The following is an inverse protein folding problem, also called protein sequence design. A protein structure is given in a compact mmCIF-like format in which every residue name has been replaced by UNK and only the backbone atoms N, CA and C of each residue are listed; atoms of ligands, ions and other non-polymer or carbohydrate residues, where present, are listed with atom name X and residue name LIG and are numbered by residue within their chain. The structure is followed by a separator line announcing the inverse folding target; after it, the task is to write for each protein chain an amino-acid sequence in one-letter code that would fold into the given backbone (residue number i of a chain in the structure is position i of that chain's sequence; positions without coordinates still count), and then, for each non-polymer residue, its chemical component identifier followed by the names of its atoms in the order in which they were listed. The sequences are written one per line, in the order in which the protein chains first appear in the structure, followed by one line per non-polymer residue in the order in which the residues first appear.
data_IF_416002912722
#
_entry.id   IF_416002912722
#
_cell.length_a   1.000
_cell.length_b   1.000
_cell.length_c   1.000
_cell.angle_alpha   90.00
_cell.angle_beta   90.00
_cell.angle_gamma   90.00
#
_symmetry.space_group_name_H-M   'P 1'
#
loop_
_entity.id
_entity.type
_entity.pdbx_description
1 polymer ?
#
# COMPACT_ATOMS: atom_id res chain seq x y z
N UNK A 1 -8.14 8.83 -18.80
CA UNK A 1 -9.21 7.59 -18.56
C UNK A 1 -8.60 6.53 -19.04
N UNK A 2 -8.71 6.37 -20.70
CA UNK A 2 -7.90 5.24 -21.48
C UNK A 2 -6.84 4.21 -20.43
N UNK A 3 -5.84 5.01 -20.12
CA UNK A 3 -5.16 4.25 -19.01
C UNK A 3 -5.07 3.77 -17.99
N UNK A 4 -6.33 4.54 -17.11
CA UNK A 4 -7.12 3.65 -15.56
C UNK A 4 -7.88 2.26 -16.15
N UNK A 5 -8.52 2.41 -17.42
CA UNK A 5 -9.18 1.59 -18.10
C UNK A 5 -8.15 0.29 -18.12
N UNK A 6 -6.86 0.65 -18.64
CA UNK A 6 -5.73 -0.64 -19.16
C UNK A 6 -5.36 -0.96 -18.07
N UNK A 7 -5.46 -0.16 -16.45
CA UNK A 7 -5.17 -0.50 -15.16
C UNK A 7 -5.66 -1.62 -14.73
N UNK A 8 -7.43 -0.93 -15.14
CA UNK A 8 -8.23 -1.89 -14.43
C UNK A 8 -8.41 -3.34 -15.51
N UNK A 9 -8.13 -3.41 -16.47
CA UNK A 9 -8.11 -4.05 -17.19
C UNK A 9 -6.93 -5.42 -16.92
N UNK A 10 -5.67 -4.82 -16.27
CA UNK A 10 -4.66 -5.51 -16.22
C UNK A 10 -4.78 -6.33 -14.83
N UNK A 11 -5.10 -5.30 -14.23
CA UNK A 11 -5.39 -6.18 -12.71
C UNK A 11 -6.32 -6.99 -12.54
N UNK A 12 -7.54 -7.02 -13.47
CA UNK A 12 -8.77 -7.72 -13.37
C UNK A 12 -8.73 -9.34 -14.03
N UNK A 13 -7.53 -8.81 -15.15
CA UNK A 13 -7.01 -10.36 -15.70
C UNK A 13 -5.87 -11.16 -14.59
N UNK A 14 -5.09 -9.94 -14.28
CA UNK A 14 -4.48 -10.81 -13.26
C UNK A 14 -4.95 -11.53 -12.26
N UNK A 15 -6.45 -11.38 -11.56
CA UNK A 15 -6.76 -12.15 -10.69
C UNK A 15 -8.33 -12.92 -11.33
N UNK A 16 -8.57 -12.25 -12.37
CA UNK A 16 -9.76 -13.30 -13.01
C UNK A 16 -9.47 -14.34 -14.14
N UNK A 17 -8.07 -13.81 -14.49
CA UNK A 17 -7.63 -15.12 -15.72
C UNK A 17 -6.65 -15.10 -15.29
N UNK A 18 -5.90 -15.65 -14.41
CA UNK A 18 -4.45 -15.85 -13.97
C UNK A 18 -3.24 -15.54 -14.86
N UNK A 19 -2.62 -13.93 -14.91
CA UNK A 19 -1.41 -14.32 -15.97
C UNK A 19 -0.24 -15.07 -15.85
N UNK A 20 0.16 -15.81 -16.85
CA UNK A 20 1.25 -17.04 -16.08
C UNK A 20 0.68 -18.04 -15.36
N UNK A 21 -0.50 -17.88 -15.47
CA UNK A 21 -1.37 -19.40 -14.75
C UNK A 21 -1.07 -19.17 -12.66
N UNK A 22 -1.49 -17.82 -12.31
CA UNK A 22 -0.95 -17.43 -11.10
C UNK A 22 -1.90 -16.19 -10.84
N UNK A 23 -2.29 -15.85 -9.65
CA UNK A 23 -3.11 -14.71 -9.06
C UNK A 23 -1.91 -14.11 -8.36
N UNK A 24 -2.01 -12.73 -8.33
CA UNK A 24 -1.29 -12.20 -7.67
C UNK A 24 -0.67 -12.40 -6.10
N UNK A 25 -1.80 -12.84 -5.36
CA UNK A 25 -1.69 -13.86 -4.05
C UNK A 25 -0.93 -14.89 -4.32
N UNK A 26 -1.56 -15.84 -5.14
CA UNK A 26 -0.20 -16.95 -5.21
C UNK A 26 1.31 -16.83 -5.53
N UNK A 27 1.44 -15.66 -6.38
CA UNK A 27 2.77 -15.21 -6.75
C UNK A 27 3.59 -15.08 -5.49
N UNK A 28 2.48 -14.19 -4.47
CA UNK A 28 3.14 -14.12 -3.16
C UNK A 28 3.49 -15.59 -1.92
N UNK A 29 2.45 -16.20 -2.26
CA UNK A 29 2.88 -17.60 -1.65
C UNK A 29 4.03 -18.43 -1.75
N UNK A 30 4.61 -18.15 -3.40
CA UNK A 30 6.04 -18.54 -4.06
C UNK A 30 6.69 -18.21 -2.98
N UNK A 31 6.91 -17.42 -2.31
CA UNK A 31 7.86 -16.61 -1.61
C UNK A 31 7.81 -17.31 0.00
N UNK A 32 7.93 -17.82 0.47
CA UNK A 32 7.38 -18.07 1.71
C UNK A 32 8.29 -17.50 2.62
N UNK A 33 7.62 -16.50 3.51
CA UNK A 33 7.88 -15.19 4.68
C UNK A 33 6.89 -14.98 5.68
N UNK A 34 7.73 -15.10 6.77
CA UNK A 34 6.75 -14.52 7.75
C UNK A 34 5.55 -12.92 7.61
N UNK A 35 6.26 -12.00 6.82
CA UNK A 35 5.57 -10.96 6.33
C UNK A 35 4.43 -11.05 5.59
N UNK A 36 4.39 -11.66 4.71
CA UNK A 36 2.95 -12.51 3.62
C UNK A 36 1.95 -12.47 4.42
N UNK A 37 0.78 -11.24 4.18
CA UNK A 37 -0.89 -11.70 4.85
C UNK A 37 -1.25 -13.12 4.14
N UNK A 38 -2.61 -13.51 4.81
CA UNK A 38 -3.60 -13.97 4.49
C UNK A 38 -4.24 -13.07 3.16
N UNK A 39 -4.56 -14.25 2.68
CA UNK A 39 -5.06 -14.11 0.99
C UNK A 39 -6.08 -12.94 1.02
N UNK A 40 -7.07 -12.64 1.73
CA UNK A 40 -8.17 -11.80 1.55
C UNK A 40 -7.77 -10.31 1.81
N UNK A 41 -6.42 -10.05 2.07
CA UNK A 41 -5.67 -8.93 2.44
C UNK A 41 -5.85 -8.13 0.97
N UNK A 42 -5.72 -8.78 -0.09
CA UNK A 42 -5.04 -8.56 -1.27
C UNK A 42 -6.60 -7.95 -2.05
N UNK A 43 -7.78 -7.97 -1.40
CA UNK A 43 -8.93 -7.27 -1.59
C UNK A 43 -9.27 -6.07 -1.52
N UNK A 44 -8.02 -5.22 -0.84
CA UNK A 44 -7.49 -3.97 -0.67
C UNK A 44 -7.35 -3.24 -2.19
N UNK A 45 -7.29 -4.06 -2.83
CA UNK A 45 -7.50 -3.67 -4.55
C UNK A 45 -8.32 -2.85 -4.79
N UNK A 46 -9.62 -3.35 -4.86
CA UNK A 46 -11.12 -3.28 -4.74
C UNK A 46 -11.27 -2.04 -4.57
N UNK A 47 -11.17 -1.70 -3.33
CA UNK A 47 -11.28 -0.12 -2.52
C UNK A 47 -10.26 0.82 -3.47
N UNK A 48 -8.67 0.51 -3.33
CA UNK A 48 -8.14 1.33 -3.92
C UNK A 48 -9.14 1.93 -5.44
N UNK A 49 -9.16 1.01 -6.04
CA UNK A 49 -9.52 1.09 -7.34
C UNK A 49 -10.85 1.90 -7.79
N UNK A 50 -11.68 1.45 -6.38
CA UNK A 50 -13.19 2.40 -6.23
C UNK A 50 -12.81 3.46 -6.48
N UNK A 51 -12.01 3.79 -5.31
CA UNK A 51 -11.47 5.32 -5.01
C UNK A 51 -10.80 6.45 -6.41
N UNK A 52 -9.92 5.42 -7.01
CA UNK A 52 -9.34 5.86 -8.46
C UNK A 52 -10.40 6.10 -9.34
N UNK A 53 -11.54 5.26 -9.20
CA UNK A 53 -12.35 5.36 -10.36
C UNK A 53 -12.89 6.96 -10.15
N UNK A 54 -13.44 7.21 -8.90
CA UNK A 54 -14.04 7.96 -8.59
C UNK A 54 -13.42 9.48 -8.79
N UNK A 55 -11.95 9.27 -8.81
CA UNK A 55 -10.88 10.51 -8.87
C UNK A 55 -10.98 10.72 -10.30
N UNK A 56 -10.78 9.77 -11.59
CA UNK A 56 -11.05 9.81 -12.91
C UNK A 56 -12.03 10.10 -13.40
N UNK A 57 -13.20 10.05 -13.03
CA UNK A 57 -14.59 10.35 -13.41
C UNK A 57 -14.64 11.84 -13.14
N UNK A 58 -14.56 12.05 -11.93
CA UNK A 58 -14.61 13.58 -11.32
C UNK A 58 -13.72 14.18 -12.44
N UNK A 59 -12.30 13.98 -11.88
CA UNK A 59 -11.51 14.64 -13.00
C UNK A 59 -12.29 14.94 -14.57
N UNK A 60 -12.79 13.64 -15.22
CA UNK A 60 -13.44 13.81 -16.46
C UNK A 60 -14.15 15.29 -16.56
N UNK A 61 -15.36 15.42 -15.35
CA UNK A 61 -16.62 16.04 -15.27
C UNK A 61 -16.60 17.56 -14.67
N UNK A 62 -14.87 17.53 -13.70
CA UNK A 62 -14.86 18.72 -13.40
C UNK A 62 -14.51 19.81 -13.61
N UNK A 63 -15.13 21.12 -14.60
CA UNK A 63 -14.92 22.46 -15.35
C UNK A 63 -13.23 22.82 -14.31
N UNK A 64 -13.77 22.79 -12.87
CA UNK A 64 -12.83 24.03 -12.24
C UNK A 64 -12.38 23.07 -10.69
N UNK A 65 -11.41 23.09 -10.73
CA UNK A 65 -10.48 22.72 -9.64
C UNK A 65 -9.32 23.21 -9.35
N UNK A 66 -8.49 23.24 -7.58
CA UNK A 66 -7.93 23.84 -7.64
C UNK A 66 -6.80 23.04 -7.01
N UNK A 67 -7.15 21.95 -8.01
CA UNK A 67 -5.77 20.75 -8.33
C UNK A 67 -4.44 21.18 -9.38
N UNK A 68 -3.45 21.17 -8.96
CA UNK A 68 -2.47 21.12 -9.76
C UNK A 68 -2.28 19.93 -11.05
N UNK A 69 -3.19 20.25 -11.51
CA UNK A 69 -3.80 19.01 -12.99
C UNK A 69 -2.81 18.55 -13.65
N UNK A 70 -1.68 19.45 -14.44
CA UNK A 70 -1.11 19.22 -15.08
C UNK A 70 0.06 18.36 -14.70
N UNK A 71 0.57 18.59 -13.07
CA UNK A 71 1.97 17.86 -12.41
C UNK A 71 1.11 16.25 -12.16
N UNK A 72 -0.03 16.46 -11.67
CA UNK A 72 -0.89 15.19 -11.11
C UNK A 72 -0.81 14.50 -11.72
N UNK A 73 -1.61 14.68 -13.32
CA UNK A 73 -1.82 13.84 -14.57
C UNK A 73 -0.77 13.27 -14.89
N UNK A 74 0.43 13.93 -14.93
CA UNK A 74 1.57 13.18 -15.39
C UNK A 74 2.46 12.21 -14.56
N UNK A 75 2.12 12.36 -13.13
CA UNK A 75 2.47 11.59 -11.96
C UNK A 75 1.78 10.54 -12.05
N UNK A 76 0.17 10.62 -12.17
CA UNK A 76 -0.48 9.36 -12.51
C UNK A 76 -0.57 8.59 -13.53
N UNK A 77 0.01 9.49 -14.78
CA UNK A 77 0.42 8.49 -15.76
C UNK A 77 1.57 7.80 -15.76
N UNK A 78 2.75 8.18 -15.20
CA UNK A 78 3.68 7.26 -14.55
C UNK A 78 3.11 6.15 -13.40
N UNK A 79 2.67 6.65 -12.31
CA UNK A 79 2.36 5.38 -11.69
C UNK A 79 1.37 4.45 -12.25
N UNK A 80 0.74 4.47 -13.18
CA UNK A 80 -0.52 4.04 -14.05
C UNK A 80 0.59 3.04 -14.74
N UNK A 81 1.47 3.87 -15.40
CA UNK A 81 2.46 2.99 -16.34
C UNK A 81 3.14 1.23 -15.48
N UNK A 82 3.90 2.38 -14.31
CA UNK A 82 4.39 1.38 -13.33
C UNK A 82 3.28 0.46 -13.13
N UNK A 83 1.96 0.45 -12.58
CA UNK A 83 1.33 -0.23 -11.91
C UNK A 83 1.01 -1.41 -12.83
N UNK A 84 0.83 -1.38 -14.19
CA UNK A 84 0.46 -2.45 -15.44
C UNK A 84 1.93 -3.29 -15.28
N UNK A 85 3.38 -2.29 -15.51
CA UNK A 85 4.30 -2.90 -15.52
C UNK A 85 4.98 -4.15 -14.36
N UNK A 86 4.44 -3.37 -13.34
CA UNK A 86 4.43 -4.22 -12.11
C UNK A 86 3.39 -5.62 -11.73
N UNK A 87 2.57 -5.31 -12.70
CA UNK A 87 1.84 -6.54 -12.60
C UNK A 87 2.33 -7.53 -13.35
N UNK A 88 2.68 -7.38 -14.65
CA UNK A 88 3.68 -7.83 -15.49
C UNK A 88 5.16 -8.57 -15.01
N UNK A 89 5.82 -7.50 -14.07
CA UNK A 89 7.00 -8.70 -13.87
C UNK A 89 6.74 -8.86 -12.98
N UNK A 90 5.34 -9.21 -11.55
CA UNK A 90 5.34 -9.74 -10.70
C UNK A 90 5.16 -11.64 -10.89
N UNK A 91 3.92 -11.59 -12.22
CA UNK A 91 3.29 -12.66 -12.44
C UNK A 91 4.33 -13.11 -13.31
N UNK A 92 5.39 -12.41 -13.59
CA UNK A 92 6.56 -13.59 -14.49
C UNK A 92 7.59 -13.89 -13.73
N UNK A 93 7.59 -13.17 -12.00
CA UNK A 93 8.50 -13.60 -11.54
C UNK A 93 9.48 -12.98 -11.29
N UNK A 94 9.92 -11.73 -11.96
CA UNK A 94 10.92 -11.05 -12.64
C UNK A 94 11.25 -10.03 -11.16
N UNK A 95 11.51 -10.60 -10.07
CA UNK A 95 11.25 -9.92 -8.43
C UNK A 95 12.36 -8.88 -8.31
N UNK A 96 13.09 -8.88 -8.99
CA UNK A 96 14.03 -7.52 -8.99
C UNK A 96 13.51 -6.36 -9.68
N UNK A 97 13.15 -6.92 -10.71
CA UNK A 97 12.01 -5.81 -11.61
C UNK A 97 10.93 -5.38 -11.12
N UNK A 98 10.40 -6.15 -10.51
CA UNK A 98 8.97 -5.87 -9.57
C UNK A 98 9.80 -4.47 -8.62
N UNK A 99 11.02 -5.17 -7.77
CA UNK A 99 10.79 -4.22 -6.60
C UNK A 99 11.42 -2.96 -7.49
N UNK A 100 12.36 -2.50 -8.30
CA UNK A 100 12.63 -1.17 -8.86
C UNK A 100 11.07 -0.99 -9.51
N UNK A 101 10.55 -1.31 -10.12
CA UNK A 101 9.08 -0.77 -10.58
C UNK A 101 7.99 -0.19 -9.24
N UNK A 102 7.86 -1.54 -8.13
CA UNK A 102 7.45 -0.92 -6.91
C UNK A 102 7.98 0.54 -6.36
N UNK A 103 9.42 0.90 -6.75
CA UNK A 103 10.05 1.63 -6.03
C UNK A 103 9.17 3.40 -6.35
N UNK A 104 9.54 2.94 -8.18
CA UNK A 104 8.70 4.37 -9.39
C UNK A 104 6.97 4.38 -8.48
N UNK A 105 6.48 3.46 -8.23
CA UNK A 105 5.09 3.07 -7.43
C UNK A 105 5.38 4.00 -6.58
N UNK A 106 5.90 3.84 -5.82
CA UNK A 106 6.48 4.14 -4.09
C UNK A 106 6.19 5.74 -4.27
N UNK A 107 7.55 6.38 -4.97
CA UNK A 107 7.65 7.63 -5.26
C UNK A 107 6.94 8.26 -5.94
N UNK A 108 6.22 7.81 -7.13
CA UNK A 108 5.23 8.15 -7.68
C UNK A 108 4.05 9.20 -6.57
N UNK A 109 3.63 8.24 -5.73
CA UNK A 109 2.42 8.51 -4.83
C UNK A 109 2.95 9.46 -3.76
N UNK A 110 3.83 9.29 -3.69
CA UNK A 110 4.70 10.03 -2.29
C UNK A 110 4.76 11.77 -3.00
N UNK A 111 4.52 11.70 -4.39
CA UNK A 111 4.94 13.11 -4.53
C UNK A 111 3.54 13.43 -5.01
N UNK A 112 2.73 12.70 -5.81
CA UNK A 112 1.39 12.83 -6.17
C UNK A 112 0.65 13.63 -4.46
N UNK A 113 0.85 12.79 -3.48
CA UNK A 113 -0.31 13.09 -2.25
C UNK A 113 1.22 14.79 -1.72
N UNK A 114 2.10 14.64 -1.86
CA UNK A 114 2.80 15.51 -1.50
C UNK A 114 2.26 17.09 -2.46
N UNK A 115 2.36 16.81 -3.61
CA UNK A 115 1.43 18.31 -4.23
C UNK A 115 -0.31 18.39 -3.97
N UNK A 116 -0.92 17.58 -3.39
CA UNK A 116 -1.92 17.41 -3.07
C UNK A 116 -2.54 18.26 -1.57
N UNK A 117 -1.34 17.87 -1.01
CA UNK A 117 -1.24 18.72 0.42
C UNK A 117 -0.91 20.04 0.72
N UNK A 118 -0.19 20.31 -0.61
CA UNK A 118 0.15 21.78 -0.74
C UNK A 118 -1.17 22.66 -1.17
N UNK A 119 -2.36 22.21 -1.51
CA UNK A 119 -3.36 23.06 -1.93
C UNK A 119 -4.17 23.39 -0.22
N UNK A 120 -3.87 24.61 0.10
CA UNK A 120 -4.38 25.12 1.12
C UNK A 120 -5.62 25.44 1.68
N UNK A 121 -6.56 25.25 0.22
CA UNK A 121 -8.50 25.31 0.52
C UNK A 121 -8.47 24.60 -0.87
N UNK A 122 -8.47 23.34 -0.04
CA UNK A 122 -9.04 22.23 -0.83
C UNK A 122 -10.96 21.92 -1.09
N UNK A 123 -11.40 21.98 -2.48
CA UNK A 123 -12.67 21.71 -2.66
C UNK A 123 -12.71 20.15 -2.45
N UNK A 124 -14.10 19.78 -2.77
CA UNK A 124 -14.83 18.34 -2.45
C UNK A 124 -13.89 17.35 -3.27
N UNK A 125 -13.35 17.98 -4.17
CA UNK A 125 -12.65 16.42 -5.75
C UNK A 125 -11.17 17.02 -5.10
N UNK A 126 -10.59 17.76 -4.57
CA UNK A 126 -9.44 17.92 -4.03
C UNK A 126 -9.19 16.89 -2.57
N UNK A 127 -9.76 17.02 -1.71
CA UNK A 127 -10.21 16.22 -0.65
C UNK A 127 -10.64 14.82 -0.89
N UNK A 128 -11.85 14.26 -1.75
CA UNK A 128 -11.58 12.95 -2.38
C UNK A 128 -10.37 12.38 -3.01
N UNK A 129 -10.06 13.72 -3.87
CA UNK A 129 -8.16 12.96 -4.34
C UNK A 129 -6.98 12.62 -3.60
N UNK A 130 -7.07 13.40 -2.23
CA UNK A 130 -6.46 13.02 -1.35
C UNK A 130 -6.48 12.00 -0.78
N UNK A 131 -7.68 11.75 0.03
CA UNK A 131 -8.12 10.29 0.39
C UNK A 131 -8.09 9.30 -0.66
N UNK A 132 -7.95 8.90 -1.83
CA UNK A 132 -8.07 7.93 -2.75
C UNK A 132 -6.68 7.66 -3.40
N UNK A 133 -5.61 8.91 -3.58
CA UNK A 133 -4.24 8.56 -3.35
C UNK A 133 -3.63 8.27 -2.14
N UNK A 134 -4.07 8.57 -0.73
CA UNK A 134 -3.49 8.44 0.56
C UNK A 134 -3.55 6.88 0.76
N UNK A 135 -4.67 6.29 0.20
CA UNK A 135 -5.09 4.85 0.72
C UNK A 135 -4.69 4.23 0.04
N UNK A 136 -4.13 4.58 -1.53
CA UNK A 136 -3.46 3.58 -2.19
C UNK A 136 -2.01 4.08 -2.20
N UNK A 137 -1.13 5.25 -1.27
CA UNK A 137 -0.25 5.36 -1.47
C UNK A 137 0.81 4.24 0.08
N UNK A 138 -0.36 4.30 0.95
CA UNK A 138 -0.76 3.34 2.25
C UNK A 138 -0.27 1.99 2.26
N UNK A 139 -1.09 1.26 1.03
CA UNK A 139 -1.41 -0.35 0.14
C UNK A 139 0.47 -0.21 -0.10
N UNK A 140 0.63 1.23 -0.99
CA UNK A 140 2.11 0.48 -2.02
C UNK A 140 3.27 0.99 -0.67
N UNK A 141 3.23 1.75 0.38
CA UNK A 141 4.20 1.70 1.04
C UNK A 141 4.76 -0.35 1.41
N UNK A 142 3.45 -0.68 2.39
CA UNK A 142 3.45 -2.14 2.55
C UNK A 142 4.03 -3.15 1.79
N UNK A 143 3.16 -3.00 0.14
CA UNK A 143 3.56 -4.11 -0.68
C UNK A 143 4.96 -3.72 -0.95
N UNK A 144 5.58 -2.73 -1.14
CA UNK A 144 7.35 -2.63 -1.07
C UNK A 144 7.86 -3.18 -0.33
N UNK A 145 7.61 -3.17 0.80
CA UNK A 145 8.39 -4.03 1.56
C UNK A 145 7.98 -5.14 1.81
N UNK A 146 6.96 -5.92 1.37
CA UNK A 146 6.60 -7.25 1.12
C UNK A 146 7.28 -7.51 -0.09
N UNK A 147 7.19 -7.06 -1.04
CA UNK A 147 7.82 -6.96 -2.61
C UNK A 147 9.46 -7.27 -1.93
N UNK A 148 10.44 -6.67 -1.59
CA UNK A 148 11.21 -6.16 -1.16
C UNK A 148 11.76 -7.52 0.26
N UNK A 149 10.76 -8.36 0.10
CA UNK A 149 11.16 -9.63 1.06
C UNK A 149 11.06 -10.67 0.70
N UNK A 150 9.79 -10.64 -0.47
CA UNK A 150 9.94 -11.38 -1.50
C UNK A 150 11.03 -11.76 -2.60
N UNK A 151 11.83 -10.30 -2.91
CA UNK A 151 13.53 -10.53 -3.72
C UNK A 151 14.05 -11.30 -2.44
N UNK A 152 14.36 -11.03 -0.94
CA UNK A 152 15.75 -11.65 -0.23
C UNK A 152 15.18 -13.30 -0.55
N UNK A 153 13.99 -13.64 0.06
CA UNK A 153 13.56 -14.95 -0.06
C UNK A 153 14.11 -15.69 -1.37
N UNK A 154 13.82 -14.92 -2.69
CA UNK A 154 14.06 -15.60 -4.24
C UNK A 154 15.63 -15.98 -4.00
N UNK A 155 16.87 -14.81 -3.69
CA UNK A 155 17.70 -15.20 -4.07
C UNK A 155 18.81 -15.47 -3.00
N UNK A 156 17.94 -15.88 -1.89
CA UNK A 156 18.78 -16.86 -0.27
C UNK A 156 19.83 -15.74 -0.13
N UNK A 157 19.28 -14.82 0.21
CA UNK A 157 19.74 -13.50 0.70
C UNK A 157 19.87 -13.73 2.40
N UNK A 158 20.11 -14.27 3.16
CA UNK A 158 20.25 -14.31 4.53
C UNK A 158 21.34 -13.41 5.12
N UNK A 159 20.75 -12.21 5.31
CA UNK A 159 21.19 -11.01 5.59
C UNK A 159 21.54 -11.13 6.74
N UNK A 160 21.44 -12.48 7.38
CA UNK A 160 21.55 -12.32 8.93
C UNK A 160 21.97 -13.35 10.23
N UNK A 161 21.96 -13.07 10.99
CA UNK A 161 22.23 -13.02 12.69
C UNK A 161 21.05 -13.13 13.34
N UNK A 162 19.91 -12.70 12.47
CA UNK A 162 18.59 -12.84 13.25
C UNK A 162 18.02 -13.99 12.54
N UNK A 163 17.05 -15.08 13.46
CA UNK A 163 15.63 -15.33 13.34
C UNK A 163 14.72 -15.29 12.06
N UNK A 164 14.53 -16.00 11.43
CA UNK A 164 13.04 -15.54 10.75
C UNK A 164 12.36 -14.78 11.63
N UNK A 165 11.50 -14.97 12.46
CA UNK A 165 10.77 -14.23 13.39
C UNK A 165 11.26 -13.09 13.91
N UNK A 166 12.67 -13.31 14.30
CA UNK A 166 12.85 -11.90 14.88
C UNK A 166 13.03 -10.50 13.31
N UNK A 167 13.41 -11.18 12.50
CA UNK A 167 13.42 -10.09 11.02
C UNK A 167 12.37 -9.46 10.94
N UNK A 168 11.36 -10.60 10.76
CA UNK A 168 9.56 -10.45 10.62
C UNK A 168 9.83 -9.21 11.35
N UNK A 169 9.41 -9.04 12.91
CA UNK A 169 9.45 -8.55 13.95
C UNK A 169 10.22 -6.93 13.50
N UNK A 170 11.15 -7.35 12.95
CA UNK A 170 12.06 -6.19 13.18
C UNK A 170 11.59 -5.11 11.58
N UNK A 171 11.20 -5.67 10.73
CA UNK A 171 10.55 -5.29 9.50
C UNK A 171 9.21 -4.58 9.83
N UNK A 172 8.31 -4.97 10.54
CA UNK A 172 6.99 -4.91 11.28
C UNK A 172 7.18 -3.92 11.79
N UNK A 173 7.80 -3.16 12.88
CA UNK A 173 8.29 -2.30 13.64
C UNK A 173 9.17 -1.13 12.69
N UNK A 174 9.59 -1.06 11.52
CA UNK A 174 10.27 -0.24 10.75
C UNK A 174 8.99 -0.01 10.04
N UNK A 175 8.29 -0.53 9.38
CA UNK A 175 6.94 -0.24 8.41
C UNK A 175 5.56 0.31 9.07
N UNK A 176 5.61 0.01 10.78
CA UNK A 176 4.99 0.92 11.31
C UNK A 176 5.64 2.46 11.82
N UNK A 177 7.02 2.27 12.20
CA UNK A 177 7.61 3.58 12.42
C UNK A 177 7.71 4.46 11.12
N UNK A 178 7.74 4.14 10.13
CA UNK A 178 7.52 4.32 8.46
C UNK A 178 6.29 5.45 8.42
N UNK A 179 5.54 4.46 8.67
CA UNK A 179 3.87 4.60 8.48
C UNK A 179 3.30 6.21 9.74
N UNK A 180 3.94 6.06 10.91
CA UNK A 180 4.23 6.96 11.98
C UNK A 180 4.33 8.48 11.78
N UNK A 181 5.50 7.90 10.77
CA UNK A 181 6.53 9.54 10.27
C UNK A 181 5.61 9.48 9.28
N UNK A 182 5.70 9.71 8.36
CA UNK A 182 4.25 9.94 7.16
C UNK A 182 3.18 10.59 7.93
N UNK A 183 2.42 10.09 8.48
CA UNK A 183 1.01 10.12 9.32
C UNK A 183 1.24 11.68 9.94
N UNK A 184 2.42 11.63 10.52
CA UNK A 184 2.57 12.87 11.55
C UNK A 184 3.26 14.13 10.67
N UNK A 185 3.57 13.53 9.40
CA UNK A 185 4.10 14.91 8.69
C UNK A 185 2.95 15.09 7.63
N UNK A 186 1.89 14.62 8.19
CA UNK A 186 0.93 15.42 7.61
C UNK A 186 -0.15 14.59 6.04
N UNK A 187 0.25 13.39 6.31
CA UNK A 187 -0.80 12.63 5.87
C UNK A 187 -2.09 12.04 6.89
N UNK A 188 -3.21 11.92 6.08
CA UNK A 188 -4.38 11.20 7.03
C UNK A 188 -4.57 10.09 7.27
N UNK A 189 -5.89 9.86 7.58
CA UNK A 189 -6.01 8.09 8.48
C UNK A 189 -6.31 7.59 6.98
N UNK A 190 -6.47 7.84 5.67
CA UNK A 190 -6.66 7.23 4.60
C UNK A 190 -5.53 6.55 4.14
N UNK A 191 -3.99 7.33 4.72
CA UNK A 191 -2.82 6.52 4.60
C UNK A 191 -2.52 5.40 5.10
N UNK A 192 -3.13 5.43 6.81
CA UNK A 192 -3.31 4.32 7.59
C UNK A 192 -4.05 3.50 7.58
N UNK A 193 -5.35 3.47 7.09
CA UNK A 193 -6.20 2.38 6.52
C UNK A 193 -5.54 1.08 6.30
N UNK A 194 -4.65 1.24 5.20
CA UNK A 194 -4.40 0.16 4.38
C UNK A 194 -3.11 -0.20 5.33
N UNK A 195 -2.11 0.38 5.85
CA UNK A 195 -1.53 -0.30 6.97
C UNK A 195 -1.85 -1.24 7.85
N UNK A 196 -3.11 -0.78 8.55
CA UNK A 196 -3.46 -0.89 9.81
C UNK A 196 -4.12 -2.28 8.72
N UNK A 197 -4.76 -2.77 7.51
CA UNK A 197 -5.36 -3.99 7.40
C UNK A 197 -4.44 -4.75 7.19
N UNK A 198 -3.08 -4.16 6.39
CA UNK A 198 -2.16 -5.56 6.19
C UNK A 198 -2.17 -6.20 7.66
N UNK A 199 -1.37 -4.93 8.38
CA UNK A 199 -1.02 -5.52 9.88
C UNK A 199 -1.87 -6.92 10.71
N UNK A 200 -3.43 -6.74 10.13
CA UNK A 200 -4.72 -7.50 10.44
C UNK A 200 -4.46 -8.50 9.91
N UNK A 201 -4.05 -8.62 8.35
CA UNK A 201 -4.23 -9.70 7.47
C UNK A 201 -2.79 -10.33 7.66
N UNK A 202 -1.56 -10.38 8.23
CA UNK A 202 -0.30 -10.75 8.64
C UNK A 202 -0.68 -11.17 9.96
N UNK A 203 -1.60 -10.16 11.17
CA UNK A 203 -2.01 -11.09 11.91
C UNK A 203 -2.65 -12.43 11.91
N UNK A 204 -3.81 -12.16 11.19
CA UNK A 204 -4.79 -13.42 10.57
C UNK A 204 -4.22 -14.45 10.22
N UNK A 205 -3.34 -14.27 9.18
CA UNK A 205 -2.06 -15.29 8.63
C UNK A 205 -1.11 -16.53 9.77
N UNK A 206 -0.99 -15.61 10.79
CA UNK A 206 -0.14 -16.07 12.11
C UNK A 206 -1.15 -16.79 12.92
N UNK A 207 -2.49 -16.54 13.35
CA UNK A 207 -3.58 -17.18 14.19
C UNK A 207 -4.47 -17.89 13.86
N UNK A 208 -4.42 -18.04 12.26
CA UNK A 208 -5.03 -18.95 11.25
C UNK A 208 -5.17 -20.60 11.02
N UNK A 209 -5.39 -21.45 11.60
CA UNK A 209 -4.93 -22.82 11.24
C UNK A 209 -4.94 -23.25 9.74
N UNK A 210 -5.51 -22.39 9.19
CA UNK A 210 -4.36 -22.24 7.31
C UNK A 210 -3.16 -21.49 7.34
N UNK A 211 -2.80 -21.07 8.36
CA UNK A 211 -1.57 -20.53 8.06
C UNK A 211 -0.26 -20.96 9.27
N UNK A 212 0.16 -20.21 10.10
CA UNK A 212 0.96 -20.49 11.07
C UNK A 212 0.34 -20.99 12.83
N UNK A 213 -0.79 -20.98 13.26
CA UNK A 213 -1.65 -21.42 14.03
C UNK A 213 -0.58 -21.11 15.44
N UNK A 214 -0.61 -19.84 15.60
CA UNK A 214 0.11 -19.48 16.26
C UNK A 214 1.72 -19.46 16.97
N UNK A 215 2.33 -20.09 15.69
CA UNK A 215 3.86 -20.89 16.17
C UNK A 215 4.54 -19.80 16.13
N UNK A 216 4.53 -18.36 16.10
CA UNK A 216 5.58 -16.98 15.99
C UNK A 216 5.17 -15.93 16.71
N UNK A 217 4.83 -16.39 18.20
CA UNK A 217 4.09 -15.62 19.18
C UNK A 217 5.18 -13.92 19.45
N UNK A 218 6.11 -14.00 18.85
CA UNK A 218 7.03 -12.81 18.76
C UNK A 218 6.49 -11.66 17.51
N UNK A 219 6.33 -12.20 16.59
CA UNK A 219 5.74 -11.53 15.39
C UNK A 219 4.06 -11.31 15.87
N UNK A 220 3.33 -12.34 16.38
CA UNK A 220 2.10 -11.94 16.91
C UNK A 220 2.05 -10.47 18.13
N UNK A 221 2.69 -10.61 18.86
CA UNK A 221 3.00 -9.70 19.58
C UNK A 221 3.18 -8.23 19.26
N UNK A 222 4.59 -8.12 17.95
CA UNK A 222 4.68 -6.96 17.39
C UNK A 222 3.68 -6.38 16.62
N UNK A 223 2.87 -7.39 15.87
CA UNK A 223 1.95 -6.81 15.10
C UNK A 223 0.82 -6.18 16.58
N UNK A 224 0.54 -6.77 17.42
CA UNK A 224 -0.35 -6.17 18.53
C UNK A 224 -0.01 -4.58 18.63
N UNK A 225 1.71 -4.85 19.76
CA UNK A 225 1.82 -3.33 20.00
C UNK A 225 2.07 -2.07 18.72
N UNK A 226 2.52 -2.82 17.36
CA UNK A 226 2.74 -1.61 16.41
C UNK A 226 1.11 -1.22 16.04
N UNK A 227 0.08 -2.37 15.77
CA UNK A 227 -1.00 -1.47 15.60
C UNK A 227 -1.95 -0.76 16.82
N UNK A 228 -1.30 -1.14 18.07
CA UNK A 228 -1.90 -0.22 18.86
C UNK A 228 -1.42 1.02 19.01
N UNK A 229 0.01 1.25 18.71
CA UNK A 229 0.87 2.10 18.78
C UNK A 229 0.45 2.96 17.81
N UNK A 230 0.11 3.07 16.60
CA UNK A 230 0.03 3.22 15.66
C UNK A 230 -1.74 3.79 15.59
N UNK A 231 -2.50 3.23 16.74
CA UNK A 231 -4.09 3.71 16.77
C UNK A 231 -3.77 4.75 18.18
N UNK A 232 -3.09 5.06 18.43
CA UNK A 232 -2.57 5.92 20.09
C UNK A 232 -2.14 7.26 19.48
N UNK A 233 -1.17 7.19 18.27
CA UNK A 233 -0.91 8.31 17.54
C UNK A 233 -1.87 9.08 16.46
N UNK A 234 -2.92 8.19 15.89
CA UNK A 234 -4.34 8.60 15.52
C UNK A 234 -5.01 9.73 16.52
N UNK A 235 -5.30 8.78 17.64
CA UNK A 235 -5.97 9.29 18.80
C UNK A 235 -5.10 10.65 19.48
N UNK A 236 -4.16 10.73 19.62
CA UNK A 236 -2.98 11.79 20.15
C UNK A 236 -3.45 12.83 19.18
N UNK A 237 -2.96 12.82 17.74
CA UNK A 237 -3.37 13.84 17.00
C UNK A 237 -4.94 14.23 16.71
N UNK A 238 -5.97 13.70 17.22
CA UNK A 238 -7.28 14.02 17.31
C UNK A 238 -7.44 15.01 18.74
N UNK A 239 -7.05 14.70 19.58
CA UNK A 239 -6.91 15.11 20.84
C UNK A 239 -6.17 16.40 20.71
N UNK A 240 -4.93 16.42 19.96
CA UNK A 240 -4.14 17.44 20.51
C UNK A 240 -4.06 19.13 19.76
N UNK A 241 -4.57 18.19 18.32
CA UNK A 241 -5.35 19.21 16.96
C UNK A 241 -6.69 19.57 16.66
N UNK A 242 -7.25 19.69 18.03
CA UNK A 242 -8.79 20.22 18.37
C UNK A 242 -9.63 21.27 16.66
N UNK A 243 -7.73 21.81 16.50
CA UNK A 243 -8.53 22.96 15.27
C UNK A 243 -8.66 22.71 13.78
N UNK A 244 -7.70 21.09 13.60
CA UNK A 244 -7.69 20.40 12.40
C UNK A 244 -9.45 20.00 11.79
N UNK A 245 -10.27 21.31 12.08
CA UNK A 245 -11.58 21.33 11.21
C UNK A 245 -11.83 20.97 9.73
N UNK A 246 -12.23 19.79 9.80
CA UNK A 246 -13.04 19.07 8.40
C UNK A 246 -13.22 20.44 7.44
N UNK A 247 -12.03 20.88 6.84
CA UNK A 247 -12.87 21.28 5.24
C UNK A 247 -12.27 20.74 4.15
#
# INVERSE_FOLDING_TARGET
VLLFIAVLGVNGLANGLPINGLTTGEVSDMYPNLFTPASFTFGIWGLIYTGLLGYVLAFAFTKKSNLPSEKITLLWGVNAAANIAWIFAWHYLKTASSVAIMLILLLSLIWITTELRKVERPDKFTTYSRAAFELYFGWITVATIANVTALLVRYDLDLVVLSPEQWTASIIVVAALVSAIVYLRGASIWYLLPVLWAFYGIYARHESEWGFRGAYPLVMSTLKWTFSALLLIVLARLVLQPGYKRT
#
